data_IF_786669905612
#
_entry.id   IF_786669905612
#
_cell.length_a   1.000
_cell.length_b   1.000
_cell.length_c   1.000
_cell.angle_alpha   90.00
_cell.angle_beta   90.00
_cell.angle_gamma   90.00
#
_symmetry.space_group_name_H-M   'P 1'
#
loop_
_entity.id
_entity.type
_entity.pdbx_description
1 polymer ?
#
# COMPACT_ATOMS: atom_id res chain seq x y z
N UNK A 1 -1.24 6.29 25.87
CA UNK A 1 -3.10 6.33 26.23
C UNK A 1 -3.81 6.84 25.37
N UNK A 2 -4.34 6.63 24.66
CA UNK A 2 -5.17 7.34 23.14
C UNK A 2 -6.50 6.73 23.62
N UNK A 3 -6.75 7.33 24.78
CA UNK A 3 -8.66 7.00 24.94
C UNK A 3 -9.23 8.15 24.21
N UNK A 4 -9.55 8.07 23.36
CA UNK A 4 -10.97 8.92 22.61
C UNK A 4 -12.39 8.72 23.23
N UNK A 5 -12.61 8.60 24.23
CA UNK A 5 -14.08 8.13 24.70
C UNK A 5 -15.24 8.71 23.82
N UNK A 6 -15.06 9.87 22.84
CA UNK A 6 -16.27 10.51 22.16
C UNK A 6 -16.43 9.94 20.98
N UNK A 7 -15.41 8.76 20.43
CA UNK A 7 -15.78 7.97 19.03
C UNK A 7 -16.41 6.57 19.32
N UNK A 8 -17.52 6.64 19.47
CA UNK A 8 -18.44 5.43 19.64
C UNK A 8 -18.57 5.38 17.98
N UNK A 9 -17.83 4.19 17.19
CA UNK A 9 -17.43 3.78 16.32
C UNK A 9 -18.94 2.42 16.22
N UNK A 10 -19.26 2.27 15.36
CA UNK A 10 -20.48 1.33 15.41
C UNK A 10 -19.65 -0.38 15.67
N UNK A 11 -20.16 -0.99 15.60
CA UNK A 11 -19.06 -2.08 15.11
C UNK A 11 -19.20 -2.99 13.79
N UNK A 12 -17.68 -2.94 13.17
CA UNK A 12 -17.19 -3.08 12.15
C UNK A 12 -17.44 -4.49 12.06
N UNK A 13 -18.16 -5.53 12.01
CA UNK A 13 -17.82 -6.92 11.25
C UNK A 13 -17.03 -6.93 10.35
N UNK A 14 -15.83 -8.11 10.68
CA UNK A 14 -15.08 -8.47 10.12
C UNK A 14 -15.09 -8.20 8.68
N UNK A 15 -16.19 -8.89 7.74
CA UNK A 15 -16.01 -8.91 6.56
C UNK A 15 -16.64 -7.14 5.61
N UNK A 16 -17.03 -6.38 6.44
CA UNK A 16 -17.55 -4.98 5.99
C UNK A 16 -16.46 -4.21 6.10
N UNK A 17 -16.24 -4.18 4.46
CA UNK A 17 -15.24 -2.83 4.14
C UNK A 17 -15.76 -1.51 4.06
N UNK A 18 -17.17 -0.86 4.83
CA UNK A 18 -17.47 0.37 4.70
C UNK A 18 -16.69 1.32 5.59
N UNK A 19 -15.95 1.11 6.30
CA UNK A 19 -15.26 1.77 6.94
C UNK A 19 -14.61 2.83 6.28
N UNK A 20 -14.21 2.71 5.10
CA UNK A 20 -13.83 4.01 4.41
C UNK A 20 -14.55 5.07 4.21
N UNK A 21 -16.45 4.86 4.01
CA UNK A 21 -17.19 5.84 3.79
C UNK A 21 -17.50 6.78 5.51
N UNK A 22 -16.58 6.64 6.50
CA UNK A 22 -16.74 7.13 7.67
C UNK A 22 -15.24 8.42 7.40
N UNK A 23 -14.73 8.36 6.54
CA UNK A 23 -13.10 8.83 6.27
C UNK A 23 -12.33 8.97 7.40
N UNK A 24 -11.75 7.76 7.40
CA UNK A 24 -11.25 7.53 8.62
C UNK A 24 -9.61 7.39 8.21
N UNK A 25 -9.43 7.46 6.77
CA UNK A 25 -8.47 8.25 6.40
C UNK A 25 -7.91 9.46 6.51
N UNK A 26 -8.34 10.30 7.11
CA UNK A 26 -8.49 11.42 7.11
C UNK A 26 -8.20 12.19 8.30
N UNK A 27 -8.60 11.16 9.51
CA UNK A 27 -8.41 11.32 10.64
C UNK A 27 -6.64 11.86 11.12
N UNK A 28 -7.30 12.98 12.24
CA UNK A 28 -5.64 13.04 13.07
C UNK A 28 -4.96 12.16 13.03
N UNK A 29 -4.94 10.77 13.88
CA UNK A 29 -4.44 10.04 14.29
C UNK A 29 -3.56 9.52 12.96
N UNK A 30 -4.34 9.24 11.86
CA UNK A 30 -3.92 8.15 10.88
C UNK A 30 -2.78 9.35 10.16
N UNK A 31 -3.57 10.74 10.07
CA UNK A 31 -2.54 11.45 9.50
C UNK A 31 -0.80 11.03 10.22
N UNK A 32 -0.88 12.03 11.21
CA UNK A 32 0.18 11.62 12.74
C UNK A 32 0.90 10.23 12.37
N UNK A 33 0.55 8.98 12.11
CA UNK A 33 1.09 7.46 11.62
C UNK A 33 1.75 7.63 10.34
N UNK A 34 0.97 8.45 9.18
CA UNK A 34 2.00 8.07 8.11
C UNK A 34 2.88 9.32 8.37
N UNK A 35 3.19 10.13 9.19
CA UNK A 35 4.33 10.77 8.87
C UNK A 35 5.49 10.27 9.91
N UNK A 36 4.93 9.58 10.73
CA UNK A 36 5.55 8.55 11.23
C UNK A 36 6.92 7.65 11.13
N UNK A 37 5.46 7.09 9.79
CA UNK A 37 5.80 5.45 9.07
C UNK A 37 6.84 6.27 7.71
N UNK A 38 6.85 7.35 7.29
CA UNK A 38 7.24 8.33 6.09
C UNK A 38 8.78 8.08 6.49
N UNK A 39 9.81 8.09 7.09
CA UNK A 39 10.90 7.68 7.00
C UNK A 39 11.30 6.25 6.30
N UNK A 40 10.43 5.41 6.77
CA UNK A 40 10.57 3.96 6.63
C UNK A 40 11.15 3.86 5.22
N UNK A 41 9.63 4.48 4.29
CA UNK A 41 9.35 4.23 3.08
C UNK A 41 10.86 4.98 2.42
N UNK A 42 10.90 6.39 2.98
CA UNK A 42 12.26 6.74 2.50
C UNK A 42 13.18 6.10 2.33
N UNK A 43 13.75 5.18 3.45
CA UNK A 43 15.03 4.42 3.14
C UNK A 43 14.64 3.16 2.07
N UNK A 44 13.68 2.85 2.12
CA UNK A 44 13.35 1.28 1.11
C UNK A 44 13.24 2.44 -0.49
N UNK A 45 13.04 3.13 -0.69
CA UNK A 45 13.18 4.14 -1.89
C UNK A 45 14.01 4.94 -2.41
N UNK A 46 15.07 5.09 -1.18
CA UNK A 46 16.53 6.07 -1.65
C UNK A 46 15.69 7.51 -1.80
N UNK A 47 14.44 7.81 -1.45
CA UNK A 47 13.94 9.64 -2.28
C UNK A 47 13.29 10.01 -0.39
N UNK A 48 13.35 11.15 -0.60
CA UNK A 48 12.21 11.87 0.49
C UNK A 48 10.87 12.74 -0.60
N UNK A 49 11.01 12.69 -2.08
CA UNK A 49 9.67 12.56 -2.44
C UNK A 49 9.25 11.54 -2.82
N UNK A 50 7.80 11.40 -2.12
CA UNK A 50 6.84 10.38 -1.88
C UNK A 50 5.37 10.63 -1.94
N UNK A 51 4.96 10.18 -2.41
CA UNK A 51 3.42 10.17 -2.24
C UNK A 51 2.49 9.02 -1.54
N UNK A 52 1.39 9.35 -0.43
CA UNK A 52 1.17 8.13 0.57
C UNK A 52 -0.71 7.82 -0.08
N UNK A 53 -1.11 6.93 -0.07
CA UNK A 53 -2.41 6.62 0.08
C UNK A 53 -3.40 6.86 1.35
N UNK A 54 -4.41 7.00 0.88
CA UNK A 54 -5.41 7.73 2.01
C UNK A 54 -6.69 6.29 1.95
N UNK A 55 -5.86 5.63 2.76
CA UNK A 55 -6.10 4.40 3.42
C UNK A 55 -6.82 3.69 4.55
N UNK A 56 -7.27 2.43 4.73
CA UNK A 56 -8.01 2.12 5.64
C UNK A 56 -7.51 2.04 7.47
N UNK A 57 -8.14 1.96 8.09
CA UNK A 57 -7.89 1.73 9.33
C UNK A 57 -8.46 0.24 9.71
N UNK A 58 -7.39 -0.67 10.05
CA UNK A 58 -8.09 -2.26 10.69
C UNK A 58 -8.63 -2.04 12.01
N UNK A 59 -9.53 -2.47 12.27
CA UNK A 59 -10.50 -2.60 13.54
C UNK A 59 -11.26 -3.99 13.64
N UNK A 60 -10.45 -4.77 14.59
CA UNK A 60 -11.12 -6.46 14.58
C UNK A 60 -11.58 -6.32 16.11
N UNK A 61 -12.56 -7.11 16.37
CA UNK A 61 -13.46 -7.46 17.50
C UNK A 61 -12.83 -8.28 18.35
N UNK A 62 -12.35 -8.26 19.73
CA UNK A 62 -12.01 -10.07 20.16
C UNK A 62 -13.94 -11.01 19.91
N UNK A 63 -13.14 -12.19 19.40
CA UNK A 63 -14.49 -13.75 19.53
C UNK A 63 -15.12 -13.73 20.83
N UNK A 64 -14.00 -13.02 22.26
CA UNK A 64 -14.62 -13.58 23.10
C UNK A 64 -15.80 -13.15 23.28
N UNK A 65 -16.31 -11.74 23.06
CA UNK A 65 -17.56 -10.87 23.59
C UNK A 65 -17.82 -10.52 22.32
N UNK A 66 -18.29 -11.37 20.91
CA UNK A 66 -19.01 -10.85 19.47
C UNK A 66 -19.68 -12.47 19.09
N UNK A 67 -20.51 -12.26 18.09
CA UNK A 67 -20.42 -12.99 16.88
C UNK A 67 -19.22 -13.39 16.19
N UNK A 68 -18.08 -13.08 16.14
CA UNK A 68 -16.91 -13.13 15.47
C UNK A 68 -16.55 -14.77 15.73
N UNK A 69 -15.50 -15.28 14.87
CA UNK A 69 -15.44 -16.75 14.90
C UNK A 69 -13.95 -16.53 14.92
N UNK A 70 -13.54 -17.70 15.77
CA UNK A 70 -12.31 -17.92 15.96
C UNK A 70 -11.90 -19.04 14.90
N UNK A 71 -10.42 -19.12 14.80
CA UNK A 71 -9.22 -19.57 13.53
C UNK A 71 -10.35 -21.20 13.49
N UNK A 72 -10.08 -21.78 12.21
CA UNK A 72 -10.11 -22.95 11.49
C UNK A 72 -9.57 -22.85 10.54
N UNK A 73 -8.37 -24.05 10.03
CA UNK A 73 -8.18 -24.70 9.05
C UNK A 73 -8.60 -23.36 8.04
N UNK A 74 -9.55 -23.63 7.25
CA UNK A 74 -10.44 -22.65 6.31
C UNK A 74 -10.90 -21.41 6.42
N UNK A 75 -10.88 -20.97 7.53
CA UNK A 75 -10.91 -19.61 7.87
C UNK A 75 -10.11 -19.03 7.08
N UNK A 76 -10.42 -17.85 6.89
CA UNK A 76 -9.16 -17.23 6.14
C UNK A 76 -9.49 -16.60 5.00
N UNK A 77 -8.61 -15.18 4.59
CA UNK A 77 -9.50 -13.73 3.64
C UNK A 77 -7.79 -13.72 3.13
N UNK A 78 -7.20 -15.03 2.28
CA UNK A 78 -6.17 -15.04 1.65
C UNK A 78 -6.55 -14.40 0.64
N UNK A 79 -5.48 -13.28 -0.16
CA UNK A 79 -6.03 -12.51 -1.18
C UNK A 79 -4.72 -11.98 -1.75
N UNK A 80 -4.41 -11.57 -3.01
CA UNK A 80 -3.19 -10.76 -3.34
C UNK A 80 -3.47 -9.55 -4.19
N UNK A 81 -2.80 -8.19 -4.28
CA UNK A 81 -3.37 -6.64 -3.99
C UNK A 81 -2.73 -6.33 -4.68
N UNK A 82 -2.01 -7.06 -5.94
CA UNK A 82 -1.23 -6.72 -7.52
C UNK A 82 -1.80 -7.04 -8.63
N UNK A 83 -2.76 -6.65 -9.33
CA UNK A 83 -3.59 -7.23 -10.29
C UNK A 83 -1.98 -7.17 -11.33
N UNK A 84 -2.43 -8.88 -12.80
CA UNK A 84 -0.99 -9.04 -13.73
C UNK A 84 -0.81 -7.69 -14.20
N UNK A 85 -1.59 -6.89 -14.09
CA UNK A 85 -1.16 -5.13 -15.22
C UNK A 85 -0.10 -4.71 -14.75
N UNK A 86 0.30 -5.10 -13.68
CA UNK A 86 1.66 -4.64 -12.76
C UNK A 86 2.57 -5.73 -13.02
N UNK A 87 3.65 -5.34 -13.60
CA UNK A 87 4.65 -6.33 -13.73
C UNK A 87 5.82 -6.32 -12.90
N UNK A 88 6.39 -7.03 -11.87
CA UNK A 88 6.79 -7.06 -10.62
C UNK A 88 6.59 -5.90 -9.55
N UNK A 89 7.55 -5.83 -8.94
CA UNK A 89 7.06 -5.00 -7.12
C UNK A 89 6.52 -3.60 -7.76
N UNK A 90 5.48 -3.11 -7.70
CA UNK A 90 4.95 -2.34 -7.76
C UNK A 90 4.65 -1.32 -6.40
N UNK A 91 4.56 -1.75 -5.22
CA UNK A 91 4.47 -1.00 -3.72
C UNK A 91 5.02 -2.03 -2.83
N UNK A 92 5.19 -1.47 -1.63
CA UNK A 92 5.21 -2.45 -0.20
C UNK A 92 4.27 -1.52 0.83
N UNK A 93 2.91 -2.44 0.32
CA UNK A 93 2.23 -2.07 1.76
C UNK A 93 2.37 -2.04 2.60
N UNK A 94 2.04 -1.67 4.15
CA UNK A 94 1.80 -1.61 5.20
C UNK A 94 0.79 -1.52 6.52
N UNK A 95 1.33 -2.03 7.51
CA UNK A 95 0.22 -1.87 8.64
C UNK A 95 0.73 -1.46 9.79
N UNK A 96 1.08 -0.05 10.76
CA UNK A 96 1.06 0.32 11.65
C UNK A 96 0.67 -0.18 12.56
N UNK A 97 0.95 -1.33 13.64
CA UNK A 97 -0.09 -1.49 14.85
C UNK A 97 -0.13 -0.82 16.17
N UNK A 98 -1.33 -0.02 16.50
CA UNK A 98 -1.98 0.07 17.68
C UNK A 98 -1.48 -0.13 18.91
N UNK A 99 -2.28 -1.40 18.77
CA UNK A 99 -1.64 -2.35 19.58
C UNK A 99 -1.12 -3.25 19.88
N UNK A 100 -0.77 -4.34 20.23
CA UNK A 100 0.20 -5.34 20.64
C UNK A 100 -0.67 -6.71 19.88
N UNK A 101 0.06 -7.11 19.00
CA UNK A 101 -0.29 -8.79 18.57
C UNK A 101 0.50 -9.73 18.34
N UNK A 102 -0.20 -10.80 19.24
CA UNK A 102 0.63 -12.48 19.42
C UNK A 102 0.33 -13.79 18.53
N UNK A 103 0.66 -14.33 18.51
CA UNK A 103 0.67 -15.60 17.03
C UNK A 103 -0.49 -15.70 17.31
N UNK A 104 -1.64 -16.13 18.28
CA UNK A 104 -2.94 -16.43 18.42
C UNK A 104 -3.92 -15.04 18.66
N UNK A 105 -3.54 -14.24 18.81
CA UNK A 105 -4.84 -12.70 18.48
C UNK A 105 -4.75 -12.83 16.54
N UNK A 106 -5.87 -11.85 16.79
CA UNK A 106 -5.79 -11.01 15.62
C UNK A 106 -4.66 -10.61 14.53
N UNK A 107 -4.11 -11.16 13.95
CA UNK A 107 -2.68 -10.91 13.28
C UNK A 107 -2.29 -10.81 11.79
N UNK A 108 -1.76 -10.46 10.59
CA UNK A 108 -1.62 -10.66 9.50
C UNK A 108 -0.97 -11.77 9.19
N UNK A 109 -1.05 -12.15 8.22
CA UNK A 109 -1.06 -13.80 7.55
C UNK A 109 -0.15 -13.62 6.37
N UNK A 110 0.78 -14.41 5.72
CA UNK A 110 0.42 -14.41 4.63
C UNK A 110 1.24 -15.95 4.30
N UNK A 111 1.25 -16.40 2.84
CA UNK A 111 2.07 -17.28 2.60
C UNK A 111 3.28 -17.35 2.18
N UNK A 112 4.13 -17.91 2.65
CA UNK A 112 5.66 -17.41 3.10
C UNK A 112 5.86 -17.37 1.85
N UNK A 113 6.98 -15.98 0.32
CA UNK A 113 7.68 -16.76 -0.51
C UNK A 113 6.76 -16.73 -1.73
N UNK A 114 5.32 -16.59 -1.57
CA UNK A 114 4.51 -16.53 -2.86
C UNK A 114 4.71 -15.35 -3.65
N UNK A 115 5.36 -14.34 -3.29
CA UNK A 115 5.23 -13.31 -3.87
C UNK A 115 6.44 -13.66 -4.92
N UNK A 116 7.23 -14.33 -5.16
CA UNK A 116 7.69 -15.15 -5.88
C UNK A 116 7.44 -16.08 -7.12
N UNK A 117 6.59 -16.27 -6.65
CA UNK A 117 5.91 -17.04 -7.69
C UNK A 117 4.73 -16.49 -8.53
N UNK A 118 4.52 -15.42 -8.03
CA UNK A 118 2.90 -14.42 -8.75
C UNK A 118 3.17 -14.27 -10.73
N UNK A 119 4.18 -14.33 -10.52
CA UNK A 119 3.89 -14.67 -12.27
C UNK A 119 3.58 -16.12 -12.70
N UNK A 120 4.29 -17.22 -12.27
CA UNK A 120 4.13 -18.33 -12.32
C UNK A 120 2.38 -18.35 -12.10
N UNK A 121 2.29 -17.91 -11.60
CA UNK A 121 0.89 -18.35 -10.20
C UNK A 121 -0.65 -17.89 -11.70
N UNK A 122 -0.24 -16.60 -12.56
CA UNK A 122 -0.74 -15.91 -13.22
C UNK A 122 -0.79 -17.04 -14.63
N UNK A 123 0.15 -17.48 -15.02
CA UNK A 123 0.31 -18.28 -15.75
C UNK A 123 -0.30 -19.90 -15.71
N UNK A 124 -0.52 -20.08 -14.39
CA UNK A 124 -0.93 -21.51 -14.14
C UNK A 124 -2.63 -21.29 -14.47
N UNK A 125 -3.08 -19.98 -13.90
CA UNK A 125 -4.86 -19.73 -13.39
C UNK A 125 -4.76 -18.57 -14.32
N UNK A 126 -5.42 -19.05 -15.66
CA UNK A 126 -5.19 -18.07 -17.08
C UNK A 126 -6.42 -17.67 -16.29
N UNK A 127 -7.91 -18.23 -16.50
CA UNK A 127 -8.93 -17.56 -16.17
C UNK A 127 -8.68 -16.29 -15.31
N UNK A 128 -7.85 -16.32 -14.31
CA UNK A 128 -7.39 -15.53 -13.00
C UNK A 128 -6.87 -14.50 -13.70
N UNK A 129 -5.92 -14.60 -14.35
CA UNK A 129 -5.06 -13.47 -15.09
C UNK A 129 -5.91 -13.00 -15.89
N UNK A 130 -7.03 -13.27 -16.89
CA UNK A 130 -7.75 -12.43 -17.75
C UNK A 130 -8.64 -11.84 -16.71
N UNK A 131 -9.25 -12.43 -15.82
CA UNK A 131 -10.29 -11.40 -14.85
C UNK A 131 -9.23 -10.36 -14.20
N UNK A 132 -8.01 -10.86 -13.50
CA UNK A 132 -7.01 -9.66 -13.26
C UNK A 132 -6.54 -8.34 -14.27
N UNK A 133 -6.69 -8.66 -15.68
CA UNK A 133 -6.57 -7.89 -16.56
C UNK A 133 -7.77 -6.60 -16.80
N UNK A 134 -8.62 -7.18 -16.16
CA UNK A 134 -10.07 -6.37 -16.56
C UNK A 134 -10.76 -5.77 -15.47
N UNK A 135 -10.64 -5.79 -13.79
CA UNK A 135 -11.37 -5.62 -13.01
C UNK A 135 -9.93 -5.28 -12.10
N UNK A 136 -10.47 -5.44 -10.34
CA UNK A 136 -9.81 -4.38 -9.81
C UNK A 136 -8.21 -5.28 -9.58
N UNK A 137 -7.02 -4.29 -8.35
CA UNK A 137 -5.97 -5.25 -8.23
C UNK A 137 -6.04 -6.26 -6.76
N UNK A 138 -7.37 -6.48 -6.90
CA UNK A 138 -7.46 -7.53 -5.58
C UNK A 138 -8.54 -8.88 -6.62
N UNK A 139 -7.27 -10.03 -6.07
CA UNK A 139 -7.66 -11.37 -6.50
C UNK A 139 -7.64 -11.78 -4.66
N UNK A 140 -9.01 -12.47 -4.44
CA UNK A 140 -9.35 -13.40 -3.59
C UNK A 140 -9.10 -15.13 -3.65
N UNK A 141 -8.01 -15.77 -3.22
CA UNK A 141 -7.83 -17.35 -3.45
C UNK A 141 -8.64 -18.28 -2.78
N UNK A 142 -8.70 -19.58 -3.40
CA UNK A 142 -9.33 -20.64 -2.97
C UNK A 142 -8.47 -21.60 -2.16
N UNK A 143 -8.93 -22.99 -1.97
CA UNK A 143 -8.26 -23.90 -0.82
C UNK A 143 -7.70 -24.33 -2.19
N UNK A 144 -7.87 -24.62 -3.30
CA UNK A 144 -7.11 -24.98 -4.83
C UNK A 144 -5.95 -24.00 -4.92
N UNK A 145 -6.21 -22.80 -5.60
CA UNK A 145 -5.20 -21.79 -5.06
C UNK A 145 -4.27 -21.92 -4.03
N UNK A 146 -4.08 -22.06 -3.04
CA UNK A 146 -3.73 -21.77 -1.82
C UNK A 146 -2.79 -23.42 -1.85
N UNK A 147 -3.69 -24.05 -2.15
CA UNK A 147 -2.28 -26.03 -2.35
C UNK A 147 -1.06 -25.51 -3.55
N UNK A 148 -1.50 -25.02 -4.56
CA UNK A 148 -0.81 -24.98 -5.63
C UNK A 148 0.33 -23.98 -5.27
N UNK A 149 0.44 -22.91 -4.41
CA UNK A 149 1.78 -22.64 -3.62
C UNK A 149 1.97 -22.96 -2.21
N UNK A 150 1.06 -24.21 -1.49
CA UNK A 150 1.78 -24.88 -0.90
C UNK A 150 2.93 -26.05 -1.25
N UNK A 151 2.39 -26.72 -2.50
CA UNK A 151 2.92 -27.57 -3.63
C UNK A 151 4.38 -27.30 -3.69
N UNK A 152 4.34 -25.61 -3.80
CA UNK A 152 5.63 -24.73 -4.33
C UNK A 152 6.43 -24.79 -2.79
N UNK A 153 5.96 -25.18 -1.67
CA UNK A 153 6.87 -24.87 -0.28
C UNK A 153 6.88 -23.68 0.30
N UNK A 154 5.45 -23.03 0.03
CA UNK A 154 4.81 -21.69 0.61
C UNK A 154 3.95 -22.00 1.96
N UNK A 155 4.62 -21.61 2.88
CA UNK A 155 3.84 -21.77 4.26
C UNK A 155 2.96 -20.76 4.68
N UNK A 156 2.08 -21.27 4.97
CA UNK A 156 1.03 -20.13 6.09
C UNK A 156 1.53 -19.78 7.16
N UNK A 157 1.86 -18.70 7.17
CA UNK A 157 2.51 -18.34 8.25
C UNK A 157 2.14 -16.92 8.98
N UNK A 158 1.77 -16.73 10.12
CA UNK A 158 0.78 -15.97 11.11
C UNK A 158 1.93 -14.98 11.58
N UNK A 159 1.85 -13.37 11.65
CA UNK A 159 2.96 -12.82 11.68
C UNK A 159 2.37 -11.73 13.21
N UNK A 160 3.06 -12.36 14.34
CA UNK A 160 3.38 -11.41 15.71
C UNK A 160 3.50 -10.14 15.50
N UNK A 161 2.92 -8.95 15.82
CA UNK A 161 3.62 -7.41 15.77
C UNK A 161 3.44 -6.92 17.15
N UNK A 162 4.61 -6.16 17.28
CA UNK A 162 4.38 -5.37 18.99
C UNK A 162 4.14 -3.97 18.55
N UNK A 163 3.29 -3.42 19.07
CA UNK A 163 2.54 -1.93 19.46
C UNK A 163 3.92 -0.87 18.86
N UNK A 164 3.14 0.14 17.59
CA UNK A 164 4.08 0.86 17.57
C UNK A 164 5.19 0.29 16.11
N UNK A 165 5.43 -0.73 16.09
CA UNK A 165 5.71 -1.38 15.03
C UNK A 165 4.79 -1.31 13.84
N UNK A 166 5.72 -1.05 12.60
CA UNK A 166 5.66 -1.38 10.86
C UNK A 166 5.62 -2.87 10.88
N UNK A 167 4.43 -3.10 10.20
CA UNK A 167 4.31 -4.57 9.22
C UNK A 167 4.64 -4.17 7.45
N UNK A 168 5.50 -4.82 6.71
CA UNK A 168 5.66 -4.36 5.27
C UNK A 168 5.48 -5.84 4.59
N UNK A 169 4.74 -5.49 3.41
CA UNK A 169 4.74 -6.57 2.57
C UNK A 169 5.55 -6.31 0.85
N UNK A 170 5.53 -7.46 0.22
CA UNK A 170 5.40 -6.71 -1.47
C UNK A 170 3.74 -6.84 -1.70
N UNK A 171 3.36 -6.47 -2.62
CA UNK A 171 2.22 -6.08 -3.13
C UNK A 171 1.29 -7.51 -3.98
N UNK A 172 2.53 -8.07 -4.30
CA UNK A 172 2.15 -9.55 -4.96
C UNK A 172 2.09 -10.84 -3.82
N UNK A 173 3.00 -10.58 -2.68
CA UNK A 173 2.56 -11.68 -1.88
C UNK A 173 1.16 -11.71 -1.47
N UNK A 174 1.00 -13.55 -1.43
CA UNK A 174 -0.77 -13.75 -0.34
C UNK A 174 -0.49 -13.80 0.91
N UNK A 175 -1.69 -12.78 0.51
CA UNK A 175 -1.80 -12.45 2.30
C UNK A 175 -3.36 -11.97 2.71
N UNK A 176 -2.95 -11.73 4.19
CA UNK A 176 -5.10 -11.85 4.69
C UNK A 176 -4.89 -11.57 6.11
N UNK A 177 -5.86 -11.62 6.63
CA UNK A 177 -6.19 -11.37 8.28
C UNK A 177 -6.66 -12.81 9.31
N UNK A 178 -5.73 -13.13 9.70
CA UNK A 178 -5.85 -14.30 10.28
C UNK A 178 -6.92 -13.88 11.95
N UNK A 179 -7.99 -15.00 11.88
CA UNK A 179 -8.79 -14.89 12.97
C UNK A 179 -8.08 -15.25 13.78
N UNK A 180 -8.44 -14.87 15.55
CA UNK A 180 -7.53 -15.35 16.85
C UNK A 180 -7.89 -16.78 17.11
N UNK A 181 -7.09 -17.43 17.81
CA UNK A 181 -7.05 -18.78 18.24
C UNK A 181 -8.21 -18.61 19.40
N UNK A 182 -8.79 -20.00 19.77
CA UNK A 182 -9.93 -20.47 21.23
C UNK A 182 -8.50 -20.66 22.05
N UNK A 183 -9.01 -20.33 23.20
CA UNK A 183 -8.26 -20.26 24.22
C UNK A 183 -6.39 -19.51 24.04
N UNK A 184 -6.67 -18.23 23.51
CA UNK A 184 -5.64 -17.59 23.47
C UNK A 184 -5.34 -16.78 24.65
N UNK A 185 -3.92 -16.00 24.78
CA UNK A 185 -3.37 -15.72 26.34
C UNK A 185 -4.28 -14.36 26.40
N UNK A 186 -4.50 -13.74 25.71
CA UNK A 186 -4.86 -12.79 25.44
C UNK A 186 -6.35 -11.78 25.51
N UNK A 187 -7.54 -13.38 25.78
CA UNK A 187 -8.80 -12.71 25.17
C UNK A 187 -9.13 -11.34 25.11
N UNK A 188 -10.23 -10.56 24.70
CA UNK A 188 -10.67 -9.38 24.55
C UNK A 188 -9.96 -8.50 24.02
N UNK A 189 -8.57 -8.45 23.98
CA UNK A 189 -7.42 -8.02 22.73
C UNK A 189 -8.38 -7.83 21.76
N UNK A 190 -7.98 -6.29 21.29
CA UNK A 190 -8.61 -5.50 19.91
C UNK A 190 -7.67 -5.57 18.77
N UNK A 191 -7.32 -5.54 17.48
CA UNK A 191 -6.71 -5.28 16.75
C UNK A 191 -6.76 -3.85 16.09
N UNK A 192 -6.26 -3.18 16.53
CA UNK A 192 -5.85 -1.44 15.56
C UNK A 192 -4.94 -1.39 15.17
N UNK A 193 -4.88 -1.34 14.19
CA UNK A 193 -3.98 -1.04 12.95
C UNK A 193 -4.21 0.28 11.49
N UNK A 194 -3.05 1.43 11.54
CA UNK A 194 -2.73 1.94 10.23
C UNK A 194 -3.11 1.28 8.82
N UNK A 195 -3.77 1.34 7.37
CA UNK A 195 -2.71 1.06 6.34
C UNK A 195 -2.23 2.22 6.35
N UNK A 196 -0.78 1.74 5.68
CA UNK A 196 0.19 2.69 5.33
C UNK A 196 0.63 2.52 4.28
N UNK A 197 1.22 2.93 3.18
CA UNK A 197 1.54 2.95 1.64
C UNK A 197 2.03 4.25 1.25
N UNK A 198 3.62 4.05 0.70
CA UNK A 198 4.27 5.35 0.33
C UNK A 198 4.75 4.26 -0.98
N UNK A 199 4.94 5.62 -1.96
CA UNK A 199 6.07 4.92 -3.67
C UNK A 199 6.19 6.71 -4.10
N UNK A 200 7.65 6.56 -4.60
CA UNK A 200 7.95 7.59 -4.99
C UNK A 200 7.04 8.66 -6.11
N UNK A 201 7.03 9.85 -5.46
CA UNK A 201 6.32 11.17 -6.52
C UNK A 201 6.64 11.10 -7.40
N UNK A 202 7.44 10.69 -8.30
CA UNK A 202 8.53 10.72 -9.62
C UNK A 202 7.51 9.64 -10.68
N UNK A 203 6.91 8.60 -9.89
CA UNK A 203 6.27 7.36 -10.69
C UNK A 203 4.60 8.23 -11.08
N UNK A 204 3.78 8.99 -10.29
CA UNK A 204 2.64 9.87 -10.36
C UNK A 204 2.65 10.21 -11.89
N UNK A 205 1.31 10.09 -12.32
CA UNK A 205 1.32 10.60 -14.01
C UNK A 205 0.07 12.12 -13.66
N UNK A 206 -0.63 12.87 -13.92
CA UNK A 206 -1.30 14.35 -14.10
C UNK A 206 -2.61 13.63 -13.53
N UNK A 207 -3.14 12.83 -13.80
CA UNK A 207 -4.17 12.41 -13.61
C UNK A 207 -3.95 11.92 -11.74
N UNK A 208 -3.50 10.76 -11.60
CA UNK A 208 -3.47 10.37 -10.22
C UNK A 208 -3.12 11.91 -9.40
N UNK A 209 -2.28 12.77 -10.10
CA UNK A 209 -2.08 13.90 -8.94
C UNK A 209 -3.50 14.82 -8.76
N UNK A 210 -3.96 14.71 -10.21
CA UNK A 210 -5.46 15.04 -9.97
C UNK A 210 -6.21 14.85 -8.85
N UNK A 211 -6.41 13.52 -8.57
CA UNK A 211 -7.57 12.26 -8.07
C UNK A 211 -7.11 12.58 -6.24
N UNK A 212 -5.93 12.39 -6.39
CA UNK A 212 -4.90 13.05 -4.84
C UNK A 212 -5.25 14.40 -4.64
N UNK A 213 -5.49 15.39 -5.20
CA UNK A 213 -5.92 16.65 -4.71
C UNK A 213 -7.43 16.66 -4.67
N UNK A 214 -8.21 15.78 -5.38
CA UNK A 214 -9.43 16.25 -5.32
C UNK A 214 -10.11 14.95 -3.92
N UNK A 215 -9.38 14.14 -4.04
CA UNK A 215 -9.57 13.20 -2.58
C UNK A 215 -9.20 13.77 -1.25
N UNK A 216 -8.02 14.47 -1.08
CA UNK A 216 -7.77 15.12 0.20
C UNK A 216 -8.51 16.69 0.33
N UNK A 217 -8.93 17.35 -0.59
CA UNK A 217 -10.04 18.19 -0.26
C UNK A 217 -11.31 18.39 -0.02
N UNK A 218 -12.32 16.60 -0.72
CA UNK A 218 -13.24 16.13 -0.73
C UNK A 218 -13.10 15.22 0.75
N UNK A 219 -12.15 14.47 1.11
CA UNK A 219 -11.99 13.81 2.51
C UNK A 219 -12.43 12.74 2.05
N UNK A 220 -12.15 12.64 0.59
CA UNK A 220 -12.39 10.93 -0.09
C UNK A 220 -11.12 9.99 0.49
N UNK A 221 -11.51 8.60 0.48
CA UNK A 221 -10.39 7.55 0.91
C UNK A 221 -9.75 7.28 -0.95
N UNK A 222 -8.62 6.88 -0.54
CA UNK A 222 -8.54 6.03 -2.36
C UNK A 222 -8.13 4.43 -1.84
N UNK A 223 -8.06 3.72 -3.00
CA UNK A 223 -7.00 2.36 -2.87
C UNK A 223 -5.99 2.58 -2.30
N UNK A 224 -5.46 1.46 -1.60
CA UNK A 224 -3.65 1.21 -1.23
C UNK A 224 -2.60 1.69 -2.12
N UNK A 225 -3.07 2.06 -3.47
CA UNK A 225 -2.27 2.71 -4.38
C UNK A 225 -1.74 4.55 -3.88
N UNK A 226 -0.32 4.45 -3.83
CA UNK A 226 -0.05 5.98 -3.57
C UNK A 226 0.10 6.82 -4.34
N UNK A 227 0.44 6.43 -5.62
CA UNK A 227 1.33 7.14 -6.73
C UNK A 227 0.60 6.87 -8.34
N UNK A 228 0.33 5.84 -8.36
CA UNK A 228 -0.55 5.56 -9.85
C UNK A 228 -1.65 4.82 -10.07
N UNK A 229 -2.86 5.07 -11.15
CA UNK A 229 -4.13 4.65 -10.93
C UNK A 229 -5.12 4.67 -9.95
N UNK A 230 -4.84 5.93 -9.00
CA UNK A 230 -5.77 6.34 -7.65
C UNK A 230 -7.07 6.15 -7.87
N UNK A 231 -7.66 4.81 -7.41
CA UNK A 231 -8.89 4.92 -7.39
C UNK A 231 -9.36 5.50 -6.40
N UNK A 232 -10.91 6.59 -6.30
CA UNK A 232 -11.51 7.07 -5.12
C UNK A 232 -12.75 6.09 -4.75
N UNK A 233 -12.34 5.70 -3.67
CA UNK A 233 -13.49 4.91 -2.67
C UNK A 233 -14.72 5.97 -2.54
N UNK A 234 -15.71 4.94 -2.48
CA UNK A 234 -17.23 5.59 -2.41
C UNK A 234 -17.54 6.28 -1.46
N UNK A 235 -18.29 7.35 -1.29
CA UNK A 235 -18.41 8.31 -0.23
C UNK A 235 -19.96 7.91 0.41
N UNK A 236 -20.51 7.44 -0.18
CA UNK A 236 -22.40 6.80 0.33
C UNK A 236 -22.17 6.19 1.49
N UNK A 237 -21.94 6.61 2.35
CA UNK A 237 -23.00 5.68 3.87
C UNK A 237 -23.48 4.65 3.29
N UNK A 238 -23.61 3.21 3.99
CA UNK A 238 -24.79 2.06 4.07
C UNK A 238 -25.81 2.82 4.49
N UNK A 239 -26.91 2.14 4.03
CA UNK A 239 -28.18 2.42 4.81
C UNK A 239 -28.50 1.98 6.58
N UNK A 240 -27.49 0.58 6.82
CA UNK A 240 -27.59 0.22 7.92
C UNK A 240 -26.23 1.34 8.40
N UNK A 241 -25.64 2.57 8.42
CA UNK A 241 -24.80 3.01 8.87
C UNK A 241 -25.07 3.43 10.19
N UNK A 242 -24.72 3.77 11.02
CA UNK A 242 -25.24 4.50 12.63
C UNK A 242 -26.16 5.80 12.42
N UNK A 243 -27.08 6.04 13.25
CA UNK A 243 -28.14 6.96 12.98
C UNK A 243 -27.18 8.36 12.90
N UNK A 244 -26.40 8.42 13.81
CA UNK A 244 -24.97 9.87 14.04
C UNK A 244 -24.16 10.01 13.48
N UNK A 245 -24.65 10.32 12.39
CA UNK A 245 -23.74 10.60 10.90
C UNK A 245 -22.92 11.72 11.70
N UNK A 246 -21.84 11.64 12.12
CA UNK A 246 -21.08 12.63 12.70
C UNK A 246 -19.30 12.50 11.50
N UNK A 247 -19.68 12.70 10.12
CA UNK A 247 -18.59 12.59 9.34
C UNK A 247 -17.68 13.93 9.58
N UNK A 248 -16.36 13.73 8.94
CA UNK A 248 -15.37 14.66 8.98
C UNK A 248 -15.40 15.82 7.94
N UNK A 249 -15.73 16.87 8.48
CA UNK A 249 -15.79 17.91 7.37
C UNK A 249 -14.80 18.64 7.42
N UNK A 250 -13.53 18.54 7.46
CA UNK A 250 -12.04 19.56 7.68
C UNK A 250 -11.33 18.57 7.59
N UNK A 251 -10.17 19.01 7.21
CA UNK A 251 -8.84 18.73 7.19
C UNK A 251 -8.25 18.67 8.95
N UNK A 252 -7.77 17.74 9.27
CA UNK A 252 -7.16 18.09 10.99
C UNK A 252 -5.86 18.96 10.98
N UNK A 253 -5.18 19.50 11.86
CA UNK A 253 -4.30 20.49 11.69
C UNK A 253 -2.76 19.66 11.06
N UNK A 254 -2.56 18.48 11.70
CA UNK A 254 -1.65 17.82 10.90
C UNK A 254 -1.52 17.45 9.74
N UNK A 255 -2.89 17.15 9.35
CA UNK A 255 -2.94 17.52 7.22
C UNK A 255 -2.22 18.65 6.40
N UNK A 256 -2.74 19.63 7.39
CA UNK A 256 -2.50 20.81 6.83
C UNK A 256 -0.81 21.07 7.12
N UNK A 257 0.39 20.02 7.54
CA UNK A 257 1.22 20.96 7.96
C UNK A 257 2.13 20.96 5.77
N UNK A 258 2.79 21.16 5.55
CA UNK A 258 3.60 20.97 4.62
C UNK A 258 3.71 19.90 4.32
N UNK A 259 4.66 18.76 4.81
CA UNK A 259 5.19 17.64 4.63
C UNK A 259 4.21 16.80 4.62
N UNK A 260 2.69 16.83 5.17
CA UNK A 260 1.00 15.88 4.92
C UNK A 260 0.71 16.97 3.11
N UNK A 261 1.21 17.92 3.35
CA UNK A 261 0.62 18.16 1.92
C UNK A 261 1.47 18.13 0.96
N UNK A 262 2.53 17.01 1.03
CA UNK A 262 3.77 16.34 0.09
C UNK A 262 3.10 15.19 0.06
N UNK A 263 3.06 14.46 1.11
CA UNK A 263 2.74 12.86 0.93
C UNK A 263 1.17 13.01 0.16
N UNK A 264 0.50 14.19 0.77
CA UNK A 264 -0.70 14.44 -0.28
C UNK A 264 -0.96 14.52 -1.69
N UNK A 265 0.48 14.91 -2.15
CA UNK A 265 0.44 15.16 -3.61
C UNK A 265 -0.37 16.81 -3.94
N UNK A 266 -0.77 17.58 -2.87
CA UNK A 266 -1.38 18.64 -3.32
C UNK A 266 -0.36 19.88 -2.95
N UNK A 267 0.66 19.81 -2.53
CA UNK A 267 1.75 20.62 -2.90
C UNK A 267 3.10 19.96 -3.84
N UNK A 268 4.02 20.47 -4.22
CA UNK A 268 4.99 19.51 -5.13
C UNK A 268 6.16 19.75 -4.28
N UNK A 269 7.20 18.54 -4.04
CA UNK A 269 8.25 18.21 -3.90
C UNK A 269 9.58 19.58 -4.74
N UNK A 270 10.32 20.56 -3.77
CA UNK A 270 11.10 21.61 -4.49
C UNK A 270 12.00 20.98 -5.79
N UNK A 271 12.37 20.03 -6.06
CA UNK A 271 12.68 20.04 -7.44
C UNK A 271 12.21 19.67 -8.39
N UNK A 272 10.45 19.14 -8.41
CA UNK A 272 9.55 19.32 -9.06
C UNK A 272 8.84 21.00 -9.72
N UNK A 273 9.02 21.58 -8.65
CA UNK A 273 8.91 23.20 -8.38
C UNK A 273 9.80 23.62 -10.10
N UNK A 274 11.32 23.62 -10.13
CA UNK A 274 12.43 23.95 -10.67
C UNK A 274 12.11 23.09 -11.95
N UNK A 275 11.68 22.18 -11.88
CA UNK A 275 11.59 21.09 -13.05
C UNK A 275 10.25 21.18 -13.94
N UNK A 276 9.46 22.09 -13.58
CA UNK A 276 7.91 22.62 -14.00
C UNK A 276 8.27 23.86 -14.79
N UNK A 277 9.34 24.72 -14.18
CA UNK A 277 9.48 26.26 -14.64
C UNK A 277 10.60 25.94 -15.90
N UNK A 278 12.25 24.41 -15.50
CA UNK A 278 12.45 24.56 -16.64
C UNK A 278 11.93 23.33 -17.94
N UNK A 279 10.45 23.44 -17.66
CA UNK A 279 10.13 22.53 -19.03
C UNK A 279 9.89 23.17 -20.19
N UNK A 280 10.33 23.83 -20.70
CA UNK A 280 10.66 24.42 -22.13
C UNK A 280 11.68 23.50 -22.76
N UNK A 281 12.23 22.85 -21.99
CA UNK A 281 13.44 21.82 -22.44
C UNK A 281 13.04 20.42 -21.72
N UNK A 282 13.45 19.59 -22.83
CA UNK A 282 13.27 18.11 -23.13
C UNK A 282 13.91 17.12 -21.87
N UNK A 283 13.81 16.82 -20.95
CA UNK A 283 15.12 15.99 -20.02
C UNK A 283 14.27 14.52 -19.25
N UNK A 284 15.18 13.59 -18.94
CA UNK A 284 14.75 12.43 -17.92
C UNK A 284 14.67 12.88 -16.95
N UNK A 285 13.70 12.07 -16.03
CA UNK A 285 13.46 11.97 -14.38
C UNK A 285 14.32 10.70 -13.85
N UNK A 286 15.97 11.27 -13.65
CA UNK A 286 16.53 10.41 -13.01
C UNK A 286 15.73 10.79 -10.94
N UNK A 287 15.73 9.19 -10.42
CA UNK A 287 15.49 10.19 -8.69
C UNK A 287 15.43 8.17 -8.19
N UNK A 288 14.91 7.18 -8.81
CA UNK A 288 14.61 5.98 -8.23
C UNK A 288 15.39 4.86 -9.61
N UNK A 289 16.46 3.84 -8.67
CA UNK A 289 16.61 2.48 -9.43
C UNK A 289 15.76 1.72 -9.98
N UNK A 290 14.45 1.51 -9.06
CA UNK A 290 13.50 0.58 -9.55
C UNK A 290 12.17 1.72 -9.84
N UNK A 291 11.50 1.99 -11.51
CA UNK A 291 10.49 1.92 -11.78
C UNK A 291 9.54 0.89 -11.93
N UNK A 292 7.94 1.02 -11.81
CA UNK A 292 6.89 0.20 -12.04
C UNK A 292 6.97 0.18 -14.02
N UNK A 293 6.40 -0.86 -13.93
CA UNK A 293 6.31 -1.23 -15.32
C UNK A 293 4.91 -1.88 -15.58
N UNK A 294 4.45 -1.81 -16.61
CA UNK A 294 2.65 -1.87 -16.63
C UNK A 294 2.99 -2.94 -17.94
N UNK A 295 1.88 -3.74 -17.89
CA UNK A 295 1.66 -4.79 -19.12
C UNK A 295 1.26 -4.42 -20.23
N UNK A 296 1.90 -4.57 -21.82
CA UNK A 296 0.81 -4.40 -22.85
C UNK A 296 -0.71 -4.70 -22.61
N UNK A 297 -0.65 -5.54 -22.71
CA UNK A 297 -2.15 -6.65 -22.12
C UNK A 297 -3.20 -5.94 -21.18
N UNK A 298 -3.10 -4.88 -20.37
CA UNK A 298 -3.70 -4.05 -19.59
C UNK A 298 -4.52 -3.49 -20.05
N UNK A 299 -5.81 -3.70 -19.90
CA UNK A 299 -6.66 -2.37 -20.18
C UNK A 299 -7.76 -1.42 -18.89
N UNK A 300 -6.74 -0.32 -18.49
CA UNK A 300 -7.01 0.43 -17.50
C UNK A 300 -8.44 0.65 -17.73
N UNK A 301 -9.35 1.11 -16.33
CA UNK A 301 -10.62 1.68 -16.65
C UNK A 301 -10.72 3.34 -17.19
N UNK A 302 -11.41 2.94 -18.24
CA UNK A 302 -11.75 3.86 -18.98
C UNK A 302 -11.27 5.93 -19.15
N UNK A 303 -11.54 5.89 -17.68
CA UNK A 303 -11.00 7.41 -17.12
C UNK A 303 -9.74 7.46 -16.32
N UNK A 304 -8.69 6.28 -16.12
CA UNK A 304 -7.32 6.40 -16.03
C UNK A 304 -6.27 6.52 -16.70
N UNK A 305 -5.91 6.20 -17.65
CA UNK A 305 -4.97 6.36 -18.53
C UNK A 305 -4.27 7.38 -19.77
N UNK A 306 -3.23 7.72 -19.88
CA UNK A 306 -2.62 8.42 -21.24
C UNK A 306 -1.44 7.31 -21.65
N UNK A 307 -1.95 6.16 -22.61
CA UNK A 307 -0.61 5.41 -23.09
C UNK A 307 0.26 6.24 -24.17
N UNK A 308 0.16 7.59 -24.56
CA UNK A 308 1.17 7.77 -25.60
C UNK A 308 2.34 8.49 -24.92
N UNK A 309 2.53 8.41 -23.51
CA UNK A 309 3.58 9.03 -22.71
C UNK A 309 4.86 9.07 -23.08
N UNK A 310 5.51 9.07 -24.01
CA UNK A 310 6.63 8.46 -24.89
C UNK A 310 8.02 9.22 -24.15
N UNK A 311 8.26 8.72 -22.71
CA UNK A 311 9.71 8.59 -22.29
C UNK A 311 10.80 7.78 -21.87
N UNK A 312 11.45 7.07 -22.42
CA UNK A 312 12.73 6.24 -21.76
C UNK A 312 13.81 6.69 -22.75
N UNK A 313 15.08 5.97 -21.69
CA UNK A 313 16.23 6.21 -21.48
C UNK A 313 16.96 6.35 -20.35
N UNK A 314 18.50 6.12 -20.17
CA UNK A 314 19.83 5.78 -19.75
C UNK A 314 20.97 5.77 -20.00
N UNK A 315 22.33 6.42 -19.62
CA UNK A 315 22.00 7.47 -18.12
C UNK A 315 23.52 8.40 -18.41
N UNK A 316 24.22 8.79 -17.94
CA UNK A 316 25.15 7.95 -16.63
C UNK A 316 25.39 9.85 -15.94
N UNK A 317 26.26 9.57 -14.95
CA UNK A 317 27.07 11.36 -14.59
C UNK A 317 28.07 10.80 -14.40
N UNK A 318 28.86 12.08 -14.70
CA UNK A 318 29.58 13.11 -13.57
C UNK A 318 30.14 14.37 -14.60
N UNK A 319 30.44 15.24 -12.77
CA UNK A 319 30.59 16.83 -12.76
C UNK A 319 32.26 17.01 -12.36
N UNK A 320 32.62 17.84 -13.51
CA UNK A 320 33.98 18.37 -13.03
C UNK A 320 34.96 18.18 -12.35
N UNK A 321 36.06 17.84 -13.01
CA UNK A 321 37.30 18.05 -12.65
C UNK A 321 38.21 17.54 -10.89
N UNK A 322 38.89 16.79 -10.86
CA UNK A 322 39.88 16.97 -10.62
C UNK A 322 41.17 15.48 -11.14
N UNK A 323 42.13 16.30 -10.92
CA UNK A 323 43.32 15.37 -11.56
C UNK A 323 44.01 14.13 -10.77
N UNK A 324 44.76 13.36 -10.98
CA UNK A 324 45.35 12.11 -10.47
C UNK A 324 44.17 11.18 -10.21
N UNK A 325 43.89 10.55 -11.58
CA UNK A 325 43.72 8.69 -10.90
C UNK A 325 43.79 8.02 -12.15
N UNK A 326 44.29 8.46 -13.11
CA UNK A 326 44.62 7.85 -14.20
C UNK A 326 45.55 6.38 -13.97
N UNK A 327 44.83 4.97 -14.03
CA UNK A 327 45.54 4.04 -13.11
C UNK A 327 45.17 3.48 -12.23
N UNK A 328 43.59 3.24 -12.25
CA UNK A 328 43.78 1.51 -11.08
C UNK A 328 42.24 1.66 -11.76
N UNK A 329 42.08 0.79 -13.27
CA UNK A 329 40.87 0.12 -13.57
C UNK A 329 41.19 -0.91 -14.83
N UNK A 330 42.17 -1.56 -15.09
CA UNK A 330 42.71 -2.39 -15.67
C UNK A 330 43.29 -3.73 -15.01
N UNK A 331 43.12 -4.17 -13.58
CA UNK A 331 44.04 -5.06 -13.34
C UNK A 331 43.00 -6.10 -12.37
N UNK A 332 41.46 -5.51 -12.21
CA UNK A 332 40.46 -6.79 -11.45
C UNK A 332 39.55 -7.59 -12.79
N UNK A 333 39.71 -7.61 -14.11
CA UNK A 333 39.22 -8.63 -14.52
C UNK A 333 39.83 -8.95 -15.27
N UNK A 334 41.09 -9.64 -15.24
CA UNK A 334 41.81 -10.59 -15.66
C UNK A 334 42.83 -11.54 -14.52
N UNK A 335 41.89 -11.99 -13.97
CA UNK A 335 42.04 -12.88 -13.00
C UNK A 335 41.02 -13.92 -12.55
N UNK A 336 40.37 -14.31 -13.66
CA UNK A 336 39.07 -15.82 -13.25
C UNK A 336 39.00 -15.98 -14.32
N UNK A 337 40.00 -17.60 -14.57
CA UNK A 337 39.73 -18.49 -15.15
C UNK A 337 39.03 -20.12 -14.84
#
# INVERSE_FOLDING_TARGET
>A
MFVTNDLQLPPLSTDDPHSHRYKIGHLAPTWNVRLKAKPVFEEIWGTNELLTSFDAVIICRPPEESEEKFYSSNSGWLHINQGVGRLGLHAYPGAVYLEDADNDDWVFEALDSSHAFFEDFFEAFTAERQESLKSDDYMRLEDHHISWFRERGCIRKRVPVPRGAILLWDSRLVHGSARPMQGRKHPGRWRWAVIVCMTPAAWADKESIRLKKKAYRELRMTSHWPSQAIRLLPENLPEKAACEKRPLKDLPLVAKTMEAMQLAGVVPYRKNLTRLLEKGASGALGGAAHRPRWSPDYQPPKDSFDPDNSWVGIAVFCGVVSLLSALVYGLVYASAK
#
